data_IF_670689927027
#
_entry.id   IF_670689927027
#
_cell.length_a   1.000
_cell.length_b   1.000
_cell.length_c   1.000
_cell.angle_alpha   90.00
_cell.angle_beta   90.00
_cell.angle_gamma   90.00
#
_symmetry.space_group_name_H-M   'P 1'
#
loop_
_entity.id
_entity.type
_entity.pdbx_description
1 polymer ?
#
# COMPACT_ATOMS: atom_id res chain seq x y z
N UNK A 1 -40.93 13.90 36.54
CA UNK A 1 -39.65 12.66 36.45
C UNK A 1 -39.54 11.86 34.96
N UNK A 2 -40.87 12.22 34.04
CA UNK A 2 -41.17 11.75 32.61
C UNK A 2 -40.62 12.25 32.03
N UNK A 3 -39.94 13.90 32.10
CA UNK A 3 -40.24 14.60 30.55
C UNK A 3 -37.97 14.60 30.48
N UNK A 4 -37.48 14.49 31.56
CA UNK A 4 -36.58 14.82 31.67
C UNK A 4 -35.55 13.32 30.71
N UNK A 5 -36.30 12.24 30.30
CA UNK A 5 -35.89 11.07 29.51
C UNK A 5 -35.65 11.33 28.25
N UNK A 6 -36.89 12.24 27.40
CA UNK A 6 -36.65 12.22 26.41
C UNK A 6 -36.05 13.07 25.98
N UNK A 7 -35.51 14.51 26.17
CA UNK A 7 -34.72 14.95 26.05
C UNK A 7 -33.01 14.75 26.37
N UNK A 8 -32.87 13.88 27.18
CA UNK A 8 -31.06 12.96 26.29
C UNK A 8 -31.60 12.22 25.70
N UNK A 9 -32.65 11.69 25.14
CA UNK A 9 -32.61 11.08 24.17
C UNK A 9 -32.21 11.25 22.37
N UNK A 10 -33.18 12.76 22.62
CA UNK A 10 -32.84 13.34 21.49
C UNK A 10 -31.99 14.34 21.48
N UNK A 11 -30.90 14.19 22.65
CA UNK A 11 -29.47 15.00 22.95
C UNK A 11 -28.24 13.99 21.99
N UNK A 12 -28.84 12.73 22.25
CA UNK A 12 -27.77 11.51 21.85
C UNK A 12 -28.26 11.14 20.00
N UNK A 13 -29.39 12.03 19.77
CA UNK A 13 -29.77 11.79 17.97
C UNK A 13 -28.82 13.80 17.31
N UNK A 14 -27.83 13.71 18.30
CA UNK A 14 -27.83 15.10 17.45
C UNK A 14 -26.20 14.82 17.30
N UNK A 15 -25.65 13.59 16.95
CA UNK A 15 -24.50 13.45 16.21
C UNK A 15 -24.26 14.13 14.92
N UNK A 16 -24.10 14.86 14.53
CA UNK A 16 -23.91 15.86 13.73
C UNK A 16 -24.16 15.35 12.35
N UNK A 17 -25.25 15.67 12.07
CA UNK A 17 -26.21 15.00 10.65
C UNK A 17 -24.16 15.83 9.70
N UNK A 18 -23.66 15.58 9.47
CA UNK A 18 -22.58 16.24 8.09
C UNK A 18 -23.49 15.84 6.65
N UNK A 19 -24.04 17.09 6.19
CA UNK A 19 -24.58 17.01 4.99
C UNK A 19 -23.60 16.32 3.91
N UNK A 20 -24.30 15.66 3.01
CA UNK A 20 -23.26 15.17 1.72
C UNK A 20 -22.88 15.76 1.32
N UNK A 21 -23.21 17.40 1.56
CA UNK A 21 -22.25 18.28 0.24
C UNK A 21 -20.72 18.52 1.44
N UNK A 22 -20.99 18.66 2.32
CA UNK A 22 -19.85 19.18 3.46
C UNK A 22 -18.62 18.15 2.97
N UNK A 23 -19.38 17.02 3.39
CA UNK A 23 -18.38 15.57 3.55
C UNK A 23 -18.03 15.09 1.94
N UNK A 24 -18.99 15.31 0.67
CA UNK A 24 -18.00 15.67 -0.70
C UNK A 24 -16.76 16.10 -0.76
N UNK A 25 -17.57 17.71 -0.36
CA UNK A 25 -16.53 18.92 -0.71
C UNK A 25 -15.21 18.72 0.01
N UNK A 26 -15.01 17.66 1.61
CA UNK A 26 -13.55 17.59 2.38
C UNK A 26 -13.43 16.36 1.87
N UNK A 27 -13.74 14.97 0.94
CA UNK A 27 -13.33 13.93 0.88
C UNK A 27 -12.51 14.60 -0.94
N UNK A 28 -13.19 15.08 -1.49
CA UNK A 28 -12.14 15.49 -2.88
C UNK A 28 -10.89 16.57 -2.36
N UNK A 29 -11.16 17.48 -1.47
CA UNK A 29 -10.59 18.17 -0.99
C UNK A 29 -8.79 17.36 -0.37
N UNK A 30 -9.63 16.30 0.43
CA UNK A 30 -8.40 15.21 0.61
C UNK A 30 -7.83 14.32 -0.32
N UNK A 31 -8.60 13.59 -1.33
CA UNK A 31 -8.20 13.51 -2.48
C UNK A 31 -6.68 14.04 -3.37
N UNK A 32 -7.53 15.47 -3.51
CA UNK A 32 -5.91 16.46 -4.46
C UNK A 32 -5.18 16.45 -3.08
N UNK A 33 -5.27 16.75 -1.75
CA UNK A 33 -4.00 16.65 -1.06
C UNK A 33 -3.01 15.43 -1.14
N UNK A 34 -3.79 14.30 -1.16
CA UNK A 34 -3.09 13.16 -1.56
C UNK A 34 -2.32 12.85 -2.94
N UNK A 35 -3.13 13.54 -3.74
CA UNK A 35 -2.41 13.49 -5.34
C UNK A 35 -1.20 14.51 -5.45
N UNK A 36 -1.12 15.67 -4.65
CA UNK A 36 0.11 16.73 -4.85
C UNK A 36 1.12 16.08 -4.18
N UNK A 37 1.12 15.60 -3.10
CA UNK A 37 2.11 14.37 -2.16
C UNK A 37 2.49 13.31 -2.86
N UNK A 38 1.51 12.65 -3.91
CA UNK A 38 2.54 11.44 -4.58
C UNK A 38 3.16 12.15 -5.75
N UNK A 39 2.54 13.53 -6.43
CA UNK A 39 3.13 14.26 -7.56
C UNK A 39 4.43 14.43 -7.27
N UNK A 40 4.79 15.36 -5.88
CA UNK A 40 5.85 15.31 -5.48
C UNK A 40 6.81 14.30 -5.59
N UNK A 41 6.19 13.19 -4.83
CA UNK A 41 7.51 12.08 -4.89
C UNK A 41 7.43 11.40 -6.23
N UNK A 42 6.95 11.20 -6.80
CA UNK A 42 7.12 10.93 -8.21
C UNK A 42 7.79 12.08 -9.15
N UNK A 43 7.97 13.32 -8.84
CA UNK A 43 8.96 14.50 -9.18
C UNK A 43 10.52 13.88 -9.11
N UNK A 44 10.50 13.35 -7.35
CA UNK A 44 11.66 13.22 -6.48
C UNK A 44 12.33 12.26 -6.89
N UNK A 45 11.41 10.99 -7.72
CA UNK A 45 11.71 9.84 -8.02
C UNK A 45 12.73 10.02 -9.55
N UNK A 46 11.62 10.96 -10.39
CA UNK A 46 12.13 11.55 -11.62
C UNK A 46 13.20 12.07 -11.57
N UNK A 47 13.44 13.13 -10.65
CA UNK A 47 15.11 13.29 -10.33
C UNK A 47 16.40 12.76 -9.84
N UNK A 48 16.05 11.30 -9.29
CA UNK A 48 17.09 11.01 -8.36
C UNK A 48 17.79 9.93 -9.37
N UNK A 49 17.11 9.53 -9.91
CA UNK A 49 17.81 8.25 -11.04
C UNK A 49 17.44 7.88 -12.52
N UNK A 50 18.37 7.29 -12.60
CA UNK A 50 19.04 7.02 -14.47
C UNK A 50 17.44 6.42 -15.08
N UNK A 51 17.09 6.96 -16.22
CA UNK A 51 15.90 7.04 -17.24
C UNK A 51 15.37 5.01 -16.79
N UNK A 52 15.92 4.45 -17.13
CA UNK A 52 15.99 3.38 -17.11
C UNK A 52 15.72 2.99 -15.74
N UNK A 53 16.00 2.97 -14.62
CA UNK A 53 15.57 2.35 -12.98
C UNK A 53 14.20 3.71 -12.93
N UNK A 54 14.15 4.85 -13.26
CA UNK A 54 13.15 5.65 -12.98
C UNK A 54 12.02 5.19 -13.66
N UNK A 55 12.06 4.61 -15.01
CA UNK A 55 10.92 4.38 -15.46
C UNK A 55 10.22 3.13 -14.65
N UNK A 56 11.09 2.13 -14.28
CA UNK A 56 10.56 1.35 -13.40
C UNK A 56 9.96 1.21 -11.89
N UNK A 57 10.68 2.51 -11.26
CA UNK A 57 10.05 2.78 -10.34
C UNK A 57 8.69 3.78 -10.51
N UNK A 58 8.55 4.39 -11.70
CA UNK A 58 7.17 5.16 -11.84
C UNK A 58 6.48 4.59 -11.65
N UNK A 59 6.63 3.42 -12.86
CA UNK A 59 5.61 2.14 -13.25
C UNK A 59 5.20 1.97 -11.88
N UNK A 60 6.06 0.97 -11.15
CA UNK A 60 5.68 0.70 -9.75
C UNK A 60 4.79 1.25 -8.42
N UNK A 61 5.01 3.15 -8.74
CA UNK A 61 4.25 3.94 -8.56
C UNK A 61 3.08 4.73 -8.81
N UNK A 62 2.69 4.32 -9.67
CA UNK A 62 1.61 4.35 -10.90
C UNK A 62 0.20 3.79 -10.07
N UNK A 63 0.33 2.45 -9.83
CA UNK A 63 -0.85 2.13 -9.57
C UNK A 63 -1.83 3.10 -8.42
N UNK A 64 -0.89 3.36 -6.66
CA UNK A 64 -1.58 4.04 -5.89
C UNK A 64 -2.35 5.52 -6.61
N UNK A 65 -1.51 6.39 -7.61
CA UNK A 65 -1.62 7.51 -7.72
C UNK A 65 -2.92 7.52 -8.89
N UNK A 66 -3.02 6.14 -9.25
CA UNK A 66 -4.35 5.62 -10.41
C UNK A 66 -5.27 5.71 -9.57
N UNK A 67 -5.56 4.71 -8.57
CA UNK A 67 -6.44 4.46 -7.65
C UNK A 67 -7.02 5.89 -6.37
N UNK A 68 -6.03 7.25 -6.71
CA UNK A 68 -6.39 7.91 -5.69
C UNK A 68 -7.47 8.85 -6.55
N UNK A 69 -6.57 8.65 -7.75
CA UNK A 69 -7.78 9.40 -9.16
C UNK A 69 -8.78 8.76 -9.80
N UNK A 70 -8.78 7.78 -9.81
CA UNK A 70 -10.19 7.14 -9.68
C UNK A 70 -11.21 7.41 -9.06
N UNK A 71 -10.64 7.43 -7.19
CA UNK A 71 -11.30 7.66 -6.25
C UNK A 71 -11.71 9.00 -6.12
N UNK A 72 -10.97 10.06 -6.64
CA UNK A 72 -11.43 11.57 -6.79
C UNK A 72 -12.66 11.50 -8.40
N UNK A 73 -12.35 10.95 -9.19
CA UNK A 73 -13.63 10.98 -10.25
C UNK A 73 -14.62 10.24 -9.48
N UNK A 74 -15.15 9.44 -8.73
CA UNK A 74 -15.99 8.86 -8.08
C UNK A 74 -16.46 9.92 -7.31
N UNK A 75 -15.58 10.34 -6.19
CA UNK A 75 -16.40 11.64 -5.81
C UNK A 75 -16.97 12.80 -6.46
N UNK A 76 -16.62 13.16 -7.15
CA UNK A 76 -16.25 14.61 -8.16
C UNK A 76 -18.02 14.39 -8.88
N UNK A 77 -18.31 12.57 -8.73
CA UNK A 77 -19.59 12.16 -9.55
C UNK A 77 -20.80 12.23 -8.06
N UNK A 78 -20.31 11.83 -7.35
CA UNK A 78 -21.36 12.10 -6.02
C UNK A 78 -21.48 13.10 -5.70
N UNK A 79 -20.49 14.16 -5.85
CA UNK A 79 -20.59 15.48 -5.55
C UNK A 79 -21.31 16.32 -6.35
N UNK A 80 -21.79 15.88 -7.61
CA UNK A 80 -22.85 16.10 -8.98
C UNK A 80 -24.25 15.50 -8.41
N UNK A 81 -23.97 14.53 -8.29
CA UNK A 81 -25.67 13.63 -7.74
C UNK A 81 -26.32 14.59 -6.55
N UNK A 82 -25.22 14.82 -5.63
CA UNK A 82 -25.51 15.70 -4.27
C UNK A 82 -26.04 17.15 -4.65
N UNK A 83 -25.49 17.56 -5.06
CA UNK A 83 -25.85 19.49 -5.74
C UNK A 83 -27.10 19.02 -6.57
N UNK A 84 -27.38 18.19 -7.18
CA UNK A 84 -29.04 17.72 -8.10
C UNK A 84 -30.13 17.13 -6.96
N UNK A 85 -29.39 16.54 -6.23
CA UNK A 85 -30.72 16.86 -5.02
C UNK A 85 -31.25 17.79 -4.65
N UNK A 86 -30.12 18.80 -4.04
CA UNK A 86 -29.77 19.56 -3.35
C UNK A 86 -31.28 20.59 -3.97
N UNK A 87 -30.85 20.46 -5.48
CA UNK A 87 -31.41 21.74 -6.29
C UNK A 87 -32.95 21.36 -6.35
N UNK A 88 -33.39 19.73 -6.70
CA UNK A 88 -34.38 19.22 -7.08
C UNK A 88 -35.51 19.57 -5.08
N UNK A 89 -34.45 19.67 -4.43
CA UNK A 89 -35.51 19.51 -2.58
C UNK A 89 -35.48 21.53 -3.20
N UNK A 90 -34.98 22.40 -3.36
CA UNK A 90 -35.07 23.44 -3.43
C UNK A 90 -36.20 23.79 -4.40
N UNK A 91 -36.22 23.86 -5.76
CA UNK A 91 -37.32 23.45 -6.66
C UNK A 91 -38.73 23.07 -6.10
N UNK A 92 -38.87 21.77 -5.14
CA UNK A 92 -39.52 21.15 -4.93
C UNK A 92 -40.25 22.61 -3.40
N UNK A 93 -39.60 22.36 -2.48
CA UNK A 93 -39.67 23.76 -2.12
C UNK A 93 -40.49 25.12 -1.86
N UNK A 94 -39.92 25.31 -3.80
CA UNK A 94 -40.61 26.89 -3.78
C UNK A 94 -42.00 26.08 -4.64
N UNK A 95 -42.48 24.90 -4.91
CA UNK A 95 -43.62 24.42 -5.70
C UNK A 95 -44.86 24.55 -4.12
N UNK A 96 -44.00 24.22 -3.11
CA UNK A 96 -44.88 24.51 -1.73
C UNK A 96 -45.47 25.74 -1.12
N UNK A 97 -43.92 26.51 -1.52
CA UNK A 97 -44.67 28.00 -1.04
C UNK A 97 -46.03 28.15 -1.99
N UNK A 98 -45.98 27.55 -3.05
CA UNK A 98 -47.14 28.38 -3.64
C UNK A 98 -48.79 27.77 -3.69
N UNK A 99 -48.52 26.57 -3.03
CA UNK A 99 -49.95 25.41 -2.97
C UNK A 99 -50.21 25.49 -0.64
N UNK A 100 -51.66 26.01 -0.63
CA UNK A 100 -51.78 25.90 0.76
C UNK A 100 -51.70 24.45 1.30
N UNK A 101 -51.31 24.46 2.55
CA UNK A 101 -51.16 22.76 2.48
C UNK A 101 -52.17 21.82 3.03
N UNK A 102 -51.90 20.91 2.00
CA UNK A 102 -52.69 19.73 2.79
C UNK A 102 -51.99 18.60 3.28
N UNK A 103 -51.83 18.76 4.54
CA UNK A 103 -51.22 17.49 5.34
C UNK A 103 -51.30 16.16 4.92
N UNK A 104 -50.32 15.71 3.86
CA UNK A 104 -49.86 14.33 3.47
C UNK A 104 -48.72 14.30 3.87
N UNK A 105 -47.75 13.18 4.60
CA UNK A 105 -46.65 12.88 4.23
C UNK A 105 -46.41 12.35 2.96
N UNK A 106 -45.54 13.27 1.97
CA UNK A 106 -45.34 13.09 0.47
C UNK A 106 -44.48 12.11 0.53
N UNK A 107 -44.69 11.24 -0.58
CA UNK A 107 -43.97 9.93 -0.63
C UNK A 107 -42.58 10.25 -1.17
N UNK A 108 -42.77 11.63 -2.03
CA UNK A 108 -41.68 12.12 -2.75
C UNK A 108 -40.69 12.87 -1.77
N UNK A 109 -40.86 13.00 -0.52
CA UNK A 109 -39.66 13.95 0.43
C UNK A 109 -38.84 12.31 1.01
N UNK A 110 -39.40 10.93 1.45
CA UNK A 110 -39.04 10.00 1.85
C UNK A 110 -37.80 9.52 0.55
N UNK A 111 -38.66 9.38 -0.72
CA UNK A 111 -37.38 9.43 -2.06
C UNK A 111 -36.00 9.88 -1.74
N UNK A 112 -36.16 11.74 -1.59
CA UNK A 112 -35.04 12.11 -1.58
C UNK A 112 -33.76 11.77 -0.18
N UNK A 113 -34.89 11.29 0.51
CA UNK A 113 -34.39 11.67 1.73
C UNK A 113 -32.84 9.87 2.03
N UNK A 114 -33.81 9.25 1.28
CA UNK A 114 -33.44 7.70 0.60
C UNK A 114 -32.52 7.73 -0.14
N UNK A 115 -32.44 8.61 -1.11
CA UNK A 115 -31.24 9.13 -2.17
C UNK A 115 -30.16 10.03 -1.37
N UNK A 116 -30.53 10.71 -0.46
CA UNK A 116 -29.41 11.39 0.21
C UNK A 116 -28.44 10.40 1.36
N UNK A 117 -29.17 9.52 1.68
CA UNK A 117 -29.04 8.41 2.95
C UNK A 117 -27.87 7.53 1.56
N UNK A 118 -28.14 7.20 0.53
CA UNK A 118 -28.00 6.10 -0.29
C UNK A 118 -26.20 6.83 -0.46
N UNK A 119 -26.33 8.27 -1.28
CA UNK A 119 -24.89 9.17 -1.01
C UNK A 119 -24.28 9.03 -0.15
N UNK A 120 -24.76 9.13 1.56
CA UNK A 120 -24.04 9.58 2.50
C UNK A 120 -23.10 7.90 2.71
N UNK A 121 -24.23 6.64 2.78
CA UNK A 121 -23.49 5.78 2.93
C UNK A 121 -22.29 5.02 1.79
N UNK A 122 -22.59 5.85 0.84
CA UNK A 122 -21.77 5.38 -0.43
C UNK A 122 -20.27 6.28 -0.26
N UNK A 123 -19.95 7.96 0.34
CA UNK A 123 -19.34 8.49 0.85
C UNK A 123 -18.62 7.69 2.28
N UNK A 124 -19.03 7.41 3.11
CA UNK A 124 -18.45 6.79 4.30
C UNK A 124 -18.00 6.01 3.95
N UNK A 125 -18.40 5.33 3.17
CA UNK A 125 -17.45 3.66 2.21
C UNK A 125 -16.76 4.04 1.63
N UNK A 126 -16.35 5.04 1.21
CA UNK A 126 -15.23 5.42 0.10
C UNK A 126 -13.79 4.82 0.83
N UNK A 127 -12.59 4.67 -0.49
CA UNK A 127 -11.25 4.25 -0.18
C UNK A 127 -10.29 4.85 0.22
N UNK A 128 -10.64 5.77 0.19
CA UNK A 128 -10.36 7.15 0.41
C UNK A 128 -9.37 7.18 2.04
N UNK A 129 -9.88 6.67 3.33
CA UNK A 129 -9.65 6.56 4.35
C UNK A 129 -8.21 5.21 3.91
N UNK A 130 -8.19 4.13 3.52
CA UNK A 130 -7.58 3.17 3.47
C UNK A 130 -6.26 3.97 2.67
N UNK A 131 -6.51 4.41 1.32
CA UNK A 131 -5.50 5.36 0.51
C UNK A 131 -4.15 5.89 1.59
N UNK A 132 -5.17 6.41 1.97
CA UNK A 132 -4.56 7.68 2.89
C UNK A 132 -3.56 6.95 4.15
N UNK A 133 -4.66 6.63 4.63
CA UNK A 133 -3.70 5.31 5.59
C UNK A 133 -2.24 4.70 5.18
N UNK A 134 -2.22 4.63 3.94
CA UNK A 134 -1.17 3.70 3.09
C UNK A 134 -0.31 4.60 2.63
N UNK A 135 -0.58 5.65 2.48
CA UNK A 135 0.19 7.02 2.06
C UNK A 135 0.95 7.57 3.35
N UNK A 136 -0.10 7.30 4.41
CA UNK A 136 0.70 7.79 5.71
C UNK A 136 1.61 7.14 6.03
N UNK A 137 1.25 5.99 6.63
CA UNK A 137 2.16 4.72 7.13
C UNK A 137 3.52 4.61 6.30
N UNK A 138 3.13 5.05 4.98
CA UNK A 138 4.81 4.85 4.17
C UNK A 138 5.58 6.28 4.11
N UNK A 139 5.15 7.27 4.84
CA UNK A 139 5.76 8.32 4.70
C UNK A 139 6.36 8.22 6.64
N UNK A 140 5.79 7.53 7.16
CA UNK A 140 6.27 7.40 8.61
C UNK A 140 7.22 6.87 8.99
N UNK A 141 6.63 5.52 8.32
CA UNK A 141 7.46 4.25 9.13
C UNK A 141 8.37 3.34 7.50
N UNK A 142 8.33 4.00 6.11
CA UNK A 142 8.32 2.75 4.95
C UNK A 142 9.98 3.88 4.50
N UNK A 143 11.35 3.72 5.02
CA UNK A 143 12.89 4.01 4.41
C UNK A 143 12.46 3.41 3.14
N UNK A 144 13.11 4.20 1.79
CA UNK A 144 13.06 3.45 0.71
C UNK A 144 12.28 2.90 -0.24
N UNK A 145 10.74 3.44 -0.17
CA UNK A 145 10.06 2.84 -0.54
C UNK A 145 10.41 2.75 -2.29
N UNK A 146 9.83 1.44 -2.86
CA UNK A 146 10.03 0.69 -4.26
C UNK A 146 9.00 0.89 -4.94
N UNK A 147 7.98 -0.01 -4.18
CA UNK A 147 6.15 -0.06 -5.38
C UNK A 147 5.42 0.27 -4.16
N UNK A 148 4.54 0.41 -4.54
CA UNK A 148 2.88 0.53 -4.17
C UNK A 148 2.35 -0.27 -4.63
N UNK A 149 1.02 -1.65 -3.56
CA UNK A 149 0.07 -2.29 -3.76
C UNK A 149 0.14 -2.98 -5.10
N UNK A 150 1.40 -3.75 -5.34
CA UNK A 150 1.92 -4.91 -5.84
C UNK A 150 1.54 -6.30 -5.59
N UNK A 151 2.00 -7.19 -6.49
CA UNK A 151 1.34 -8.27 -6.21
C UNK A 151 2.65 -9.05 -6.87
N UNK A 152 3.03 -10.40 -6.02
CA UNK A 152 4.46 -10.94 -5.89
C UNK A 152 3.05 -12.61 -6.58
N UNK A 153 4.15 -13.66 -7.01
CA UNK A 153 3.55 -15.06 -7.58
C UNK A 153 4.22 -16.01 -6.54
N UNK A 154 4.11 -17.09 -6.34
CA UNK A 154 5.01 -17.87 -6.03
C UNK A 154 5.01 -19.36 -6.69
N UNK A 155 4.22 -19.53 -8.03
CA UNK A 155 3.80 -20.67 -8.83
C UNK A 155 5.33 -21.02 -9.84
N UNK A 156 6.11 -21.97 -9.16
CA UNK A 156 6.93 -22.24 -9.83
C UNK A 156 6.70 -22.76 -11.17
N UNK A 157 5.76 -23.12 -11.62
CA UNK A 157 5.40 -23.47 -13.42
C UNK A 157 5.08 -22.08 -14.23
N UNK A 158 4.55 -21.08 -13.15
CA UNK A 158 4.77 -19.77 -14.30
C UNK A 158 6.01 -19.34 -14.82
N UNK A 159 6.98 -19.68 -14.58
CA UNK A 159 8.44 -19.47 -15.14
C UNK A 159 8.74 -20.77 -15.80
N UNK A 160 7.89 -22.20 -16.38
CA UNK A 160 8.81 -22.84 -17.10
C UNK A 160 8.44 -22.46 -18.41
N UNK A 161 9.47 -22.22 -18.99
CA UNK A 161 9.35 -22.14 -20.99
C UNK A 161 8.40 -23.96 -21.70
N UNK A 162 7.31 -23.85 -22.06
CA UNK A 162 6.81 -24.81 -22.12
C UNK A 162 7.59 -25.40 -23.26
N UNK A 163 8.03 -26.66 -22.61
CA UNK A 163 8.69 -27.43 -23.67
C UNK A 163 8.09 -27.81 -24.33
N UNK A 164 7.97 -28.06 -26.05
CA UNK A 164 7.56 -27.91 -27.15
C UNK A 164 6.69 -27.31 -27.99
N UNK A 165 6.28 -26.04 -27.75
CA UNK A 165 5.51 -25.15 -28.64
C UNK A 165 6.58 -23.87 -29.23
N UNK A 166 7.19 -23.90 -29.80
CA UNK A 166 8.02 -22.97 -31.11
C UNK A 166 6.45 -22.29 -31.95
N UNK A 167 5.92 -22.08 -31.00
CA UNK A 167 4.68 -20.86 -31.85
C UNK A 167 4.70 -19.56 -30.79
N UNK A 168 5.55 -18.47 -32.32
CA UNK A 168 5.50 -17.58 -31.75
C UNK A 168 4.32 -16.58 -31.29
N UNK A 169 3.60 -16.60 -31.12
CA UNK A 169 2.29 -16.09 -30.25
C UNK A 169 1.30 -16.57 -29.25
N UNK A 170 1.96 -17.53 -28.21
CA UNK A 170 1.38 -17.54 -27.31
C UNK A 170 1.61 -16.50 -26.21
N UNK A 171 0.32 -16.36 -25.78
CA UNK A 171 -0.31 -15.38 -24.66
C UNK A 171 0.74 -15.81 -23.35
N UNK A 172 1.74 -15.23 -22.60
CA UNK A 172 1.82 -15.61 -21.41
C UNK A 172 0.74 -16.16 -20.51
N UNK A 173 0.94 -17.12 -19.78
CA UNK A 173 0.40 -18.12 -19.55
C UNK A 173 -0.82 -17.10 -18.01
N UNK A 174 -2.23 -17.46 -17.74
CA UNK A 174 -3.00 -16.23 -16.84
C UNK A 174 -2.13 -16.74 -15.56
N UNK A 175 -1.33 -16.09 -14.84
CA UNK A 175 -0.66 -16.18 -13.86
C UNK A 175 -2.26 -16.42 -12.80
N UNK A 176 -2.30 -17.92 -12.27
CA UNK A 176 -2.96 -17.89 -11.28
C UNK A 176 -2.97 -16.82 -10.10
N UNK A 177 -4.10 -16.37 -9.99
CA UNK A 177 -4.74 -15.13 -8.54
C UNK A 177 -3.87 -16.40 -7.56
N UNK A 178 -4.69 -17.09 -7.46
CA UNK A 178 -4.63 -17.98 -6.43
C UNK A 178 -3.05 -18.93 -5.57
N UNK A 179 -2.28 -18.33 -6.91
CA UNK A 179 -0.75 -18.75 -6.04
C UNK A 179 0.02 -17.20 -5.98
N UNK A 180 -0.55 -15.96 -5.44
CA UNK A 180 -0.59 -14.72 -5.30
C UNK A 180 -0.37 -13.55 -4.06
N UNK A 181 0.52 -13.00 -3.62
CA UNK A 181 0.41 -12.01 -2.97
C UNK A 181 0.13 -10.84 -2.93
N UNK A 182 -0.88 -9.78 -2.07
CA UNK A 182 -0.64 -8.78 -2.80
C UNK A 182 -0.43 -8.04 -1.35
N UNK A 183 0.66 -6.77 -1.82
CA UNK A 183 1.19 -6.10 -0.61
C UNK A 183 1.38 -4.79 -1.35
N UNK A 184 0.61 -4.24 -0.10
CA UNK A 184 0.72 -2.68 -0.72
C UNK A 184 1.87 -1.85 -0.38
N UNK A 185 2.69 -1.92 0.18
CA UNK A 185 3.97 -1.01 0.54
C UNK A 185 5.13 -2.09 0.64
N UNK A 186 6.07 -1.69 -0.61
CA UNK A 186 7.40 -2.85 -0.50
C UNK A 186 8.39 -1.44 -0.22
N UNK A 187 9.13 -1.84 0.56
CA UNK A 187 9.91 -0.81 1.10
C UNK A 187 11.28 -1.58 1.80
N UNK A 188 12.60 -0.66 1.82
CA UNK A 188 13.75 -1.26 2.20
C UNK A 188 14.70 -1.92 1.66
N UNK A 189 14.35 -0.45 0.80
CA UNK A 189 14.75 -0.82 -0.95
C UNK A 189 14.83 -2.33 -1.20
N UNK A 190 13.51 -2.96 -1.09
CA UNK A 190 12.43 -4.26 -1.45
C UNK A 190 12.66 -5.00 -0.85
N UNK A 191 13.70 -6.00 0.46
CA UNK A 191 13.49 -6.04 1.65
C UNK A 191 12.61 -6.12 2.71
N UNK A 192 12.11 -5.35 2.64
CA UNK A 192 10.29 -5.35 3.63
C UNK A 192 8.80 -5.05 3.05
N UNK A 193 8.64 -6.15 3.17
CA UNK A 193 7.13 -5.90 2.77
C UNK A 193 5.79 -5.45 3.53
N UNK A 194 4.90 -4.92 3.46
CA UNK A 194 4.31 -4.44 4.13
C UNK A 194 2.68 -4.37 3.66
N UNK A 195 1.55 -5.13 4.34
CA UNK A 195 0.13 -4.82 4.07
C UNK A 195 -0.33 -4.20 5.18
N UNK A 196 -1.58 -3.37 4.49
CA UNK A 196 -1.83 -2.89 5.51
C UNK A 196 -3.72 -2.94 5.82
N UNK A 197 -3.88 -3.60 6.71
CA UNK A 197 -5.13 -3.95 7.26
C UNK A 197 -6.50 -3.13 7.52
N UNK A 198 -7.28 -3.34 7.16
CA UNK A 198 -8.64 -2.41 7.22
C UNK A 198 -9.38 -3.02 8.27
N UNK A 199 -9.14 -4.72 8.90
CA UNK A 199 -9.71 -5.04 9.53
C UNK A 199 -10.30 -5.18 11.07
N UNK A 200 -11.27 -4.63 11.31
CA UNK A 200 -11.67 -4.18 12.87
C UNK A 200 -12.00 -5.37 13.66
N UNK A 201 -12.07 -5.10 15.08
CA UNK A 201 -12.14 -6.35 15.82
C UNK A 201 -13.91 -6.69 15.63
N UNK A 202 -14.78 -5.70 15.46
CA UNK A 202 -16.27 -6.58 15.15
C UNK A 202 -15.96 -7.83 13.90
N UNK A 203 -15.75 -7.33 13.04
CA UNK A 203 -15.42 -8.28 11.80
C UNK A 203 -14.13 -9.35 11.95
N UNK A 204 -13.21 -9.39 12.67
CA UNK A 204 -12.61 -10.41 13.04
C UNK A 204 -13.46 -11.23 14.16
N UNK A 205 -14.22 -10.75 14.60
CA UNK A 205 -14.91 -11.45 15.89
C UNK A 205 -15.83 -12.30 14.90
N UNK A 206 -16.58 -11.34 14.35
CA UNK A 206 -17.58 -11.91 13.46
C UNK A 206 -17.14 -13.28 12.68
N UNK A 207 -16.22 -13.24 11.66
CA UNK A 207 -15.63 -14.21 10.95
C UNK A 207 -15.11 -15.26 11.89
N UNK A 208 -14.59 -15.06 13.07
CA UNK A 208 -14.03 -16.27 13.59
C UNK A 208 -15.60 -16.96 14.59
N UNK A 209 -16.65 -16.42 14.68
CA UNK A 209 -17.76 -16.98 15.16
C UNK A 209 -18.37 -17.68 13.29
N UNK A 210 -18.71 -17.09 12.41
CA UNK A 210 -18.48 -17.61 11.29
C UNK A 210 -17.58 -18.77 10.55
N UNK A 211 -16.64 -19.10 11.07
CA UNK A 211 -15.79 -20.10 11.04
C UNK A 211 -15.51 -21.35 11.93
N UNK A 212 -16.42 -20.66 12.98
CA UNK A 212 -16.40 -21.67 14.13
C UNK A 212 -14.88 -21.43 14.98
N UNK A 213 -14.21 -20.67 15.00
CA UNK A 213 -13.59 -20.70 15.65
C UNK A 213 -13.67 -20.00 17.30
N UNK A 214 -14.37 -20.97 17.84
CA UNK A 214 -14.68 -21.23 19.13
C UNK A 214 -13.90 -21.80 20.33
N UNK A 215 -13.88 -20.95 21.55
CA UNK A 215 -12.66 -20.99 22.38
C UNK A 215 -13.43 -22.48 23.60
N UNK A 216 -12.94 -23.86 23.52
CA UNK A 216 -12.56 -24.74 23.94
C UNK A 216 -12.00 -24.06 25.40
N UNK A 217 -13.13 -23.34 25.76
CA UNK A 217 -13.25 -22.75 27.33
C UNK A 217 -13.39 -24.16 28.37
N UNK A 218 -11.86 -25.39 28.44
CA UNK A 218 -11.89 -25.95 29.33
C UNK A 218 -13.20 -27.33 30.06
N UNK A 219 -13.37 -27.78 29.99
CA UNK A 219 -13.78 -29.62 30.48
C UNK A 219 -13.35 -30.66 29.73
N UNK A 220 -12.88 -32.01 30.53
CA UNK A 220 -12.79 -32.99 29.95
C UNK A 220 -13.76 -33.76 28.86
N UNK A 221 -13.12 -34.00 27.85
CA UNK A 221 -13.97 -34.76 26.78
C UNK A 221 -13.22 -34.76 25.73
N UNK A 222 -13.04 -36.05 25.15
CA UNK A 222 -12.75 -36.30 23.56
C UNK A 222 -13.48 -36.03 22.28
N UNK A 223 -13.03 -35.34 21.32
CA UNK A 223 -13.05 -35.69 19.88
C UNK A 223 -13.74 -34.00 19.34
N UNK A 224 -12.76 -32.91 19.13
CA UNK A 224 -12.71 -32.87 17.31
C UNK A 224 -10.81 -32.51 16.88
N UNK A 225 -10.89 -33.07 16.06
CA UNK A 225 -9.12 -32.55 15.55
C UNK A 225 -8.71 -31.14 15.47
N UNK A 226 -8.41 -30.40 16.31
CA UNK A 226 -7.67 -29.15 16.46
C UNK A 226 -6.71 -29.13 17.56
N UNK A 227 -6.34 -29.92 18.22
CA UNK A 227 -5.59 -29.96 19.25
C UNK A 227 -4.17 -30.97 19.14
N UNK A 228 -3.27 -30.30 18.68
CA UNK A 228 -1.99 -30.51 18.89
C UNK A 228 -1.00 -29.22 18.96
N UNK A 229 -1.58 -28.36 19.13
CA UNK A 229 -0.80 -26.62 19.34
C UNK A 229 -0.18 -25.99 20.57
N UNK A 230 0.42 -27.09 21.58
CA UNK A 230 1.07 -26.85 22.60
C UNK A 230 2.16 -25.80 22.11
N UNK A 231 1.84 -24.60 22.84
CA UNK A 231 2.51 -23.22 23.01
C UNK A 231 3.63 -23.17 23.79
N UNK A 232 4.66 -23.57 22.84
CA UNK A 232 5.78 -23.19 23.79
C UNK A 232 6.62 -22.07 23.32
N UNK A 233 6.93 -21.05 23.75
CA UNK A 233 7.39 -19.63 23.21
C UNK A 233 8.65 -19.63 23.25
N UNK A 234 9.52 -20.73 23.31
CA UNK A 234 10.84 -21.25 23.65
C UNK A 234 11.16 -21.98 22.55
N UNK A 235 10.54 -22.53 20.90
CA UNK A 235 10.05 -23.49 20.41
C UNK A 235 10.48 -22.73 19.20
N UNK A 236 11.13 -23.85 18.18
CA UNK A 236 11.73 -23.55 16.76
C UNK A 236 10.33 -23.09 16.74
N UNK A 237 10.64 -21.63 15.55
CA UNK A 237 9.99 -21.18 14.39
C UNK A 237 8.77 -22.50 13.68
N UNK A 238 7.42 -22.25 14.03
CA UNK A 238 6.57 -23.33 13.19
C UNK A 238 6.83 -23.09 11.59
N UNK A 239 6.89 -24.87 11.29
CA UNK A 239 7.09 -24.57 9.84
C UNK A 239 5.55 -23.94 9.15
N UNK A 240 5.24 -23.77 7.89
CA UNK A 240 4.16 -23.07 7.34
C UNK A 240 3.75 -24.35 7.06
N UNK A 241 2.55 -24.63 6.96
CA UNK A 241 1.88 -25.50 6.84
C UNK A 241 1.96 -26.09 4.83
N UNK A 242 2.70 -27.39 4.53
CA UNK A 242 2.98 -27.43 3.11
C UNK A 242 1.73 -27.33 2.64
N UNK A 243 1.73 -26.83 1.19
CA UNK A 243 0.62 -26.61 -0.12
C UNK A 243 0.30 -27.98 -0.20
N UNK A 244 -0.71 -28.60 0.89
CA UNK A 244 -1.11 -30.36 0.32
C UNK A 244 -2.17 -29.36 -1.01
N UNK A 245 -1.79 -30.10 -2.00
CA UNK A 245 -2.52 -30.11 -3.68
C UNK A 245 -4.12 -29.98 -3.49
N UNK A 246 -4.73 -28.83 -3.90
CA UNK A 246 -6.18 -28.77 -4.38
C UNK A 246 -7.06 -29.15 -3.22
N UNK A 247 -7.48 -28.32 -2.49
CA UNK A 247 -9.75 -28.30 -2.65
C UNK A 247 -9.12 -28.96 -1.05
N UNK A 248 -9.88 -27.92 -0.12
CA UNK A 248 -10.94 -28.22 1.20
C UNK A 248 -10.47 -28.06 2.52
N UNK A 249 -8.90 -27.41 2.57
CA UNK A 249 -8.60 -26.85 3.93
C UNK A 249 -8.43 -25.37 4.19
N UNK A 250 -8.46 -24.15 3.41
CA UNK A 250 -9.03 -22.86 3.00
C UNK A 250 -10.15 -22.19 3.95
N UNK A 251 -10.88 -23.12 3.79
CA UNK A 251 -12.64 -23.06 4.53
C UNK A 251 -12.66 -21.79 5.53
N UNK A 252 -11.99 -22.78 6.89
CA UNK A 252 -12.18 -22.25 7.80
C UNK A 252 -10.72 -21.66 8.80
N UNK A 253 -9.90 -21.21 7.99
CA UNK A 253 -9.02 -19.96 8.28
C UNK A 253 -9.63 -18.98 7.95
N UNK A 254 -9.14 -18.08 9.13
CA UNK A 254 -9.37 -16.12 8.97
C UNK A 254 -8.56 -15.76 7.99
N UNK A 255 -8.88 -14.85 7.35
CA UNK A 255 -8.84 -13.91 6.15
C UNK A 255 -7.48 -13.44 6.49
N UNK A 256 -7.44 -13.01 7.65
CA UNK A 256 -6.04 -11.94 8.52
C UNK A 256 -4.64 -13.18 8.27
N UNK A 257 -5.02 -14.51 9.06
CA UNK A 257 -4.25 -15.79 8.68
C UNK A 257 -4.07 -15.91 7.08
N UNK A 258 -4.90 -16.31 6.64
CA UNK A 258 -4.70 -16.69 4.87
C UNK A 258 -4.03 -15.76 4.30
N UNK A 259 -3.51 -14.24 4.47
CA UNK A 259 -2.86 -13.01 3.74
C UNK A 259 -2.05 -12.75 4.29
N UNK A 260 -1.48 -13.46 5.78
CA UNK A 260 0.04 -13.81 6.16
C UNK A 260 0.52 -14.61 5.60
N UNK A 261 -0.10 -15.84 5.31
CA UNK A 261 0.51 -17.00 5.24
C UNK A 261 1.02 -16.47 3.62
N UNK A 262 -0.22 -16.14 2.67
CA UNK A 262 0.09 -15.62 1.03
C UNK A 262 1.64 -15.23 1.58
N UNK A 263 1.43 -14.33 2.25
CA UNK A 263 2.58 -13.23 1.79
C UNK A 263 3.96 -13.58 2.61
N UNK A 264 3.94 -14.68 2.85
CA UNK A 264 5.18 -15.20 3.56
C UNK A 264 5.35 -16.97 2.43
N UNK A 265 4.71 -17.32 1.96
CA UNK A 265 4.40 -17.93 0.95
C UNK A 265 5.28 -17.31 -0.75
N UNK A 266 4.99 -16.33 -0.81
CA UNK A 266 5.40 -15.44 -1.79
C UNK A 266 6.56 -14.60 -1.36
N UNK A 267 6.74 -14.36 -0.18
CA UNK A 267 8.61 -13.91 0.20
C UNK A 267 9.26 -15.05 0.18
N UNK A 268 9.04 -15.90 0.76
CA UNK A 268 9.96 -17.43 0.75
C UNK A 268 10.39 -17.35 -1.30
N UNK A 269 9.35 -17.31 -2.00
CA UNK A 269 9.87 -17.52 -3.56
C UNK A 269 10.69 -16.34 -3.91
N UNK A 270 10.57 -15.15 -3.41
CA UNK A 270 11.51 -13.99 -4.14
C UNK A 270 12.44 -13.96 -3.36
N UNK A 271 13.80 -13.47 -4.03
CA UNK A 271 14.88 -13.07 -3.28
C UNK A 271 15.14 -11.12 -3.82
N UNK A 272 15.59 -10.76 -2.80
CA UNK A 272 16.12 -8.88 -2.69
C UNK A 272 16.87 -9.08 -2.12
N UNK A 273 18.03 -8.92 -2.84
CA UNK A 273 19.70 -8.74 -2.95
C UNK A 273 19.97 -10.03 -1.84
N UNK A 274 19.89 -11.11 -2.57
CA UNK A 274 19.80 -12.91 -2.11
C UNK A 274 19.20 -13.19 -0.89
N UNK A 275 18.29 -12.03 -0.04
CA UNK A 275 17.82 -12.94 1.34
C UNK A 275 16.33 -12.95 0.78
N UNK A 276 15.31 -13.26 1.46
CA UNK A 276 13.92 -12.71 1.71
C UNK A 276 13.51 -12.32 1.95
N UNK A 277 12.23 -11.41 1.77
CA UNK A 277 11.59 -9.94 2.35
C UNK A 277 11.15 -10.52 3.57
N UNK A 278 11.04 -9.69 4.24
CA UNK A 278 10.82 -9.48 5.56
C UNK A 278 8.96 -9.34 5.55
N UNK A 279 8.04 -10.02 6.45
CA UNK A 279 6.93 -9.64 5.96
C UNK A 279 6.42 -8.88 7.36
N UNK A 280 5.61 -7.91 7.20
CA UNK A 280 4.79 -6.69 8.15
C UNK A 280 3.53 -6.43 7.70
N UNK A 281 2.50 -6.30 8.65
CA UNK A 281 1.51 -6.12 8.82
C UNK A 281 1.12 -4.91 9.48
N UNK A 282 0.34 -4.29 9.20
CA UNK A 282 -0.11 -3.12 9.98
C UNK A 282 -1.71 -3.16 10.33
N UNK A 283 -2.15 -3.63 11.77
CA UNK A 283 -3.71 -3.45 11.70
C UNK A 283 -4.19 -2.41 12.46
N UNK A 284 -4.49 -1.52 12.09
CA UNK A 284 -4.88 0.19 12.92
C UNK A 284 -5.77 0.05 13.81
N UNK A 285 -6.78 -0.97 13.34
CA UNK A 285 -8.16 -1.05 14.11
C UNK A 285 -7.95 -2.17 14.80
N UNK A 286 -7.31 -2.91 15.01
CA UNK A 286 -7.12 -4.19 16.12
C UNK A 286 -6.13 -3.39 17.44
N UNK A 287 -6.50 -3.64 18.24
CA UNK A 287 -6.48 -3.53 19.84
C UNK A 287 -5.35 -4.22 20.84
N UNK A 288 -4.20 -4.73 20.98
CA UNK A 288 -4.34 -5.84 21.83
C UNK A 288 -4.25 -5.89 22.99
N UNK A 289 -4.60 -7.22 23.93
CA UNK A 289 -4.82 -7.16 25.19
C UNK A 289 -6.14 -6.78 25.38
N UNK A 290 -7.40 -6.16 24.48
CA UNK A 290 -8.30 -6.20 24.53
C UNK A 290 -9.19 -6.84 24.63
N UNK A 291 -9.23 -8.24 23.74
CA UNK A 291 -9.66 -8.79 23.60
C UNK A 291 -9.04 -10.35 23.38
N UNK A 292 -9.01 -11.44 24.02
CA UNK A 292 -8.30 -12.97 24.26
C UNK A 292 -7.98 -13.49 22.69
N UNK A 293 -9.36 -13.47 22.20
CA UNK A 293 -9.36 -14.28 20.86
C UNK A 293 -8.80 -13.72 19.55
N UNK A 294 -8.44 -12.57 19.89
CA UNK A 294 -8.07 -11.79 18.62
C UNK A 294 -6.29 -11.67 19.02
N UNK A 295 -6.21 -11.80 20.48
CA UNK A 295 -4.70 -11.58 20.40
C UNK A 295 -4.08 -12.81 20.12
N UNK A 296 -5.19 -14.59 20.42
CA UNK A 296 -4.80 -15.71 19.66
C UNK A 296 -4.42 -15.54 18.68
N UNK A 297 -5.28 -14.86 17.79
CA UNK A 297 -4.91 -14.59 16.08
C UNK A 297 -3.80 -14.35 15.72
N UNK A 298 -3.66 -13.06 16.44
CA UNK A 298 -2.44 -12.23 16.58
C UNK A 298 -1.29 -12.88 16.49
N UNK A 299 -1.10 -14.07 18.03
CA UNK A 299 0.22 -14.78 18.06
C UNK A 299 0.25 -15.57 17.24
N UNK A 300 -0.92 -16.76 16.03
CA UNK A 300 -0.68 -17.37 15.86
C UNK A 300 0.22 -16.95 14.07
N UNK A 301 -0.28 -15.64 13.88
CA UNK A 301 0.73 -14.84 12.88
C UNK A 301 2.01 -14.41 13.12
N UNK A 302 2.24 -14.11 14.29
CA UNK A 302 3.87 -13.84 14.87
C UNK A 302 4.56 -15.18 14.61
N UNK A 303 3.51 -16.39 15.31
CA UNK A 303 4.45 -17.98 15.01
C UNK A 303 5.14 -17.78 13.73
N UNK A 304 4.85 -17.26 12.61
CA UNK A 304 5.01 -17.69 11.07
C UNK A 304 6.29 -16.57 10.97
N UNK A 305 7.05 -16.06 12.21
CA UNK A 305 7.65 -14.70 11.78
C UNK A 305 7.34 -13.98 10.98
N UNK A 306 6.29 -13.31 10.91
CA UNK A 306 4.97 -11.86 10.35
C UNK A 306 5.64 -11.22 11.57
N UNK A 307 5.91 -9.89 11.04
CA UNK A 307 5.87 -8.61 12.48
C UNK A 307 4.11 -8.17 12.62
N UNK A 308 3.27 -8.36 13.67
CA UNK A 308 2.25 -7.22 13.54
C UNK A 308 1.98 -6.77 14.23
N UNK A 309 1.68 -5.17 14.01
CA UNK A 309 1.33 -4.26 14.82
C UNK A 309 -0.05 -3.64 15.05
N UNK A 310 -0.65 -3.40 15.92
CA UNK A 310 -1.81 -3.33 15.96
C UNK A 310 -1.71 -1.53 16.70
N UNK A 311 -2.87 -1.06 17.21
CA UNK A 311 -3.27 0.11 17.39
C UNK A 311 -2.76 1.38 17.11
N UNK A 312 -2.38 1.15 15.67
CA UNK A 312 -1.92 2.45 15.39
C UNK A 312 -2.71 3.55 14.89
N UNK A 313 -2.35 4.52 15.62
CA UNK A 313 -3.32 5.56 15.53
C UNK A 313 -3.10 6.52 14.38
N UNK A 314 -3.73 5.90 12.76
CA UNK A 314 -3.73 6.38 11.55
C UNK A 314 -4.85 7.96 11.80
N UNK A 315 -4.43 8.63 11.26
CA UNK A 315 -5.58 9.82 10.72
C UNK A 315 -6.97 9.63 10.23
N UNK A 316 -7.67 9.78 11.49
CA UNK A 316 -8.88 9.42 10.35
C UNK A 316 -9.73 10.93 9.70
N UNK A 317 -9.87 10.33 8.00
CA UNK A 317 -9.91 11.34 7.76
C UNK A 317 -11.06 12.45 7.07
N UNK A 318 -12.34 10.97 8.61
CA UNK A 318 -13.41 12.30 8.89
C UNK A 318 -13.59 12.63 9.98
N UNK A 319 -12.29 12.80 11.00
CA UNK A 319 -12.08 13.51 12.33
C UNK A 319 -12.28 15.16 11.55
N UNK A 320 -12.82 16.21 12.42
CA UNK A 320 -12.13 17.24 11.86
C UNK A 320 -10.81 17.76 12.06
N UNK A 321 -10.23 18.11 11.42
CA UNK A 321 -9.18 18.88 11.58
C UNK A 321 -8.94 20.14 10.39
N UNK A 322 -9.21 21.23 10.93
CA UNK A 322 -9.24 22.54 10.45
C UNK A 322 -8.04 22.87 9.63
N UNK A 323 -6.73 22.04 10.46
CA UNK A 323 -5.29 22.67 9.66
C UNK A 323 -5.25 21.90 8.14
N UNK A 324 -5.84 20.82 7.86
CA UNK A 324 -5.68 20.11 6.90
C UNK A 324 -7.03 20.03 6.11
N UNK A 325 -7.97 20.73 6.17
CA UNK A 325 -9.07 20.90 5.42
C UNK A 325 -8.96 22.33 4.91
N UNK A 326 -7.96 23.30 5.39
CA UNK A 326 -7.93 24.46 4.88
C UNK A 326 -6.81 24.44 4.02
N UNK A 327 -5.74 23.45 4.16
CA UNK A 327 -4.45 23.50 3.69
C UNK A 327 -4.71 23.45 2.21
N UNK A 328 -4.01 24.25 1.14
CA UNK A 328 -3.80 24.27 0.02
C UNK A 328 -3.53 23.22 -0.81
N UNK A 329 -3.76 22.32 -1.81
CA UNK A 329 -2.93 21.43 -2.45
C UNK A 329 -1.98 21.94 -3.43
N UNK A 330 -1.91 23.15 -3.45
CA UNK A 330 -1.02 23.77 -4.32
C UNK A 330 0.21 24.35 -4.00
N UNK A 331 0.32 24.36 -2.46
CA UNK A 331 1.14 24.60 -1.79
C UNK A 331 1.49 23.47 -0.93
N UNK A 332 1.47 22.61 -1.58
CA UNK A 332 2.63 21.33 -1.13
C UNK A 332 3.73 21.35 -1.86
N UNK A 333 5.24 21.51 -1.19
CA UNK A 333 6.30 21.23 -1.81
C UNK A 333 7.39 20.29 -1.13
N UNK A 334 8.29 19.91 -2.30
CA UNK A 334 9.26 18.80 -1.49
C UNK A 334 9.61 18.89 -0.05
N UNK A 335 9.80 20.19 0.74
CA UNK A 335 10.07 20.07 2.34
C UNK A 335 9.04 19.75 3.20
N UNK A 336 7.73 19.69 2.65
CA UNK A 336 6.63 19.55 3.57
C UNK A 336 6.59 17.30 3.18
N UNK A 337 7.35 16.70 2.60
CA UNK A 337 7.77 15.23 2.83
C UNK A 337 8.69 14.97 3.33
N UNK A 338 9.00 13.41 3.59
CA UNK A 338 9.89 13.12 3.94
C UNK A 338 11.13 12.38 3.28
N UNK A 339 11.11 13.09 1.87
CA UNK A 339 11.90 12.71 0.74
C UNK A 339 12.92 11.85 0.95
N UNK A 340 13.61 11.73 1.95
CA UNK A 340 15.34 11.59 2.16
C UNK A 340 14.83 10.22 2.89
N UNK A 341 14.14 9.90 3.54
CA UNK A 341 13.66 8.89 4.09
C UNK A 341 13.32 7.99 3.55
N UNK A 342 12.13 8.32 2.37
CA UNK A 342 10.94 7.61 1.54
C UNK A 342 12.01 7.29 0.33
N UNK A 343 12.95 8.36 -0.04
CA UNK A 343 13.21 7.83 -1.39
C UNK A 343 14.21 6.26 -1.33
N UNK A 344 14.58 5.60 -2.13
CA UNK A 344 15.66 4.60 -2.31
C UNK A 344 16.66 4.85 -2.51
N UNK A 345 17.59 4.21 -1.47
CA UNK A 345 18.86 4.91 -1.36
C UNK A 345 19.68 3.30 -1.70
N UNK A 346 19.98 3.16 -2.91
CA UNK A 346 20.93 1.78 -3.01
C UNK A 346 21.99 1.34 -2.19
N UNK A 347 23.00 2.41 -1.52
CA UNK A 347 23.93 2.45 -0.75
C UNK A 347 23.84 2.76 0.77
N UNK A 348 22.43 2.47 1.19
CA UNK A 348 22.12 2.31 2.49
C UNK A 348 22.95 1.56 3.08
N UNK A 349 23.01 -0.05 2.63
CA UNK A 349 24.01 -0.67 3.27
C UNK A 349 25.54 -1.21 3.03
N UNK A 350 25.88 0.03 2.34
CA UNK A 350 27.57 0.08 2.07
C UNK A 350 27.82 -0.07 3.54
N UNK A 351 29.29 -0.68 3.37
CA UNK A 351 29.92 -1.02 4.62
C UNK A 351 31.44 0.20 4.43
N UNK A 352 32.61 0.34 5.24
CA UNK A 352 32.99 1.42 5.26
C UNK A 352 34.29 1.42 3.85
N UNK A 353 34.18 -0.20 3.75
CA UNK A 353 35.36 -0.62 2.95
C UNK A 353 34.53 -1.25 1.79
N UNK A 354 34.57 -1.10 0.65
CA UNK A 354 34.33 -1.52 -0.56
C UNK A 354 35.35 -1.80 -1.77
N UNK A 355 34.89 -3.29 -2.30
CA UNK A 355 35.51 -4.25 -2.55
C UNK A 355 35.42 -3.13 -4.00
N UNK A 356 36.28 -3.12 -5.12
CA UNK A 356 36.05 -2.26 -6.39
C UNK A 356 36.81 -3.32 -7.70
N UNK A 357 35.60 -4.42 -8.17
CA UNK A 357 36.64 -4.57 -9.23
C UNK A 357 37.36 -4.10 -10.90
N UNK A 358 37.54 -4.83 -11.77
CA UNK A 358 38.14 -4.38 -12.79
C UNK A 358 37.61 -3.64 -13.73
N UNK A 359 36.24 -3.45 -13.44
CA UNK A 359 35.20 -3.20 -14.35
C UNK A 359 35.11 -1.48 -13.54
N UNK A 360 34.91 -1.02 -12.54
CA UNK A 360 34.82 -0.03 -11.96
C UNK A 360 36.26 0.61 -12.13
N UNK A 361 37.31 0.11 -11.65
CA UNK A 361 38.37 0.80 -12.20
C UNK A 361 38.42 1.21 -13.50
N UNK A 362 37.91 0.21 -14.37
CA UNK A 362 38.13 0.94 -15.72
C UNK A 362 37.14 2.36 -16.11
N UNK A 363 35.96 2.07 -15.31
CA UNK A 363 34.91 3.30 -15.01
C UNK A 363 36.04 4.99 -14.67
N UNK A 364 36.51 4.33 -13.53
CA UNK A 364 37.02 5.05 -12.76
C UNK A 364 38.38 5.94 -13.47
N UNK A 365 39.14 5.41 -14.72
CA UNK A 365 39.31 5.86 -15.46
C UNK A 365 39.83 6.11 -16.60
N UNK A 366 38.54 5.68 -17.18
CA UNK A 366 37.99 6.42 -18.75
C UNK A 366 37.83 7.83 -18.83
N UNK A 367 38.30 8.15 -19.85
CA UNK A 367 37.93 9.33 -20.56
C UNK A 367 36.44 9.62 -20.78
N UNK A 368 35.65 8.88 -20.96
CA UNK A 368 34.49 8.64 -21.17
C UNK A 368 33.27 8.71 -20.20
N UNK A 369 34.20 8.84 -18.96
CA UNK A 369 33.08 8.85 -17.55
C UNK A 369 33.69 9.86 -17.24
N UNK A 370 34.66 10.57 -17.03
CA UNK A 370 35.19 11.73 -16.53
C UNK A 370 34.29 13.04 -17.63
N UNK A 371 34.54 13.13 -18.99
CA UNK A 371 34.29 13.95 -20.00
C UNK A 371 32.94 13.99 -20.44
N UNK A 372 32.15 15.13 -19.91
CA UNK A 372 30.82 15.35 -21.26
C UNK A 372 30.69 15.97 -22.38
N UNK A 373 29.92 15.82 -23.31
CA UNK A 373 29.81 16.06 -23.93
C UNK A 373 30.66 15.74 -25.39
N UNK A 374 31.30 15.03 -25.29
CA UNK A 374 32.19 14.03 -26.45
C UNK A 374 30.82 13.79 -27.97
N UNK A 375 31.36 14.57 -29.09
CA UNK A 375 30.99 14.61 -30.08
C UNK A 375 30.90 12.78 -30.48
N UNK A 376 30.25 12.35 -30.95
CA UNK A 376 30.28 10.78 -31.76
C UNK A 376 30.87 10.89 -33.16
N UNK A 377 32.11 10.49 -32.99
CA UNK A 377 32.40 10.37 -34.27
C UNK A 377 31.98 8.69 -35.06
N UNK A 378 31.87 8.95 -36.38
CA UNK A 378 31.79 7.95 -37.10
C UNK A 378 32.67 6.57 -37.14
N UNK A 379 33.96 7.34 -36.80
CA UNK A 379 35.43 6.37 -36.88
C UNK A 379 35.11 5.34 -35.28
N UNK A 380 34.24 5.92 -34.52
CA UNK A 380 34.42 5.24 -33.17
C UNK A 380 33.43 3.61 -33.51
N UNK A 381 33.70 3.23 -32.71
CA UNK A 381 33.09 1.81 -32.43
C UNK A 381 31.59 1.75 -31.99
N UNK A 382 30.89 1.24 -32.06
CA UNK A 382 29.34 1.23 -31.99
C UNK A 382 29.01 1.19 -30.06
N UNK A 383 30.20 -0.07 -29.57
CA UNK A 383 30.02 0.14 -28.69
C UNK A 383 30.24 1.39 -28.00
N UNK A 384 31.50 2.79 -28.12
CA UNK A 384 31.88 3.30 -27.90
C UNK A 384 30.84 4.71 -27.91
N UNK A 385 30.20 4.53 -29.22
CA UNK A 385 28.69 5.72 -29.35
C UNK A 385 27.98 5.51 -28.34
N UNK A 386 27.56 4.19 -28.11
CA UNK A 386 26.26 3.95 -27.61
C UNK A 386 26.88 4.18 -26.00
N UNK A 387 28.21 4.09 -24.95
CA UNK A 387 28.53 4.43 -24.35
C UNK A 387 28.43 6.26 -24.07
N UNK A 388 28.84 6.95 -25.16
CA UNK A 388 28.75 8.24 -25.14
C UNK A 388 27.28 8.62 -24.74
N UNK A 389 26.78 8.14 -25.60
CA UNK A 389 24.89 8.38 -25.37
C UNK A 389 24.59 7.99 -24.41
N UNK A 390 24.97 7.18 -23.40
CA UNK A 390 24.26 6.70 -22.49
C UNK A 390 25.30 7.76 -20.79
N UNK A 391 25.84 7.93 -21.60
CA UNK A 391 27.10 8.89 -20.55
C UNK A 391 26.10 10.61 -20.62
N UNK A 392 25.96 11.23 -21.41
CA UNK A 392 25.20 11.95 -21.74
C UNK A 392 23.68 12.19 -21.19
N UNK A 393 23.54 11.20 -21.65
CA UNK A 393 22.15 11.36 -20.42
C UNK A 393 21.96 11.27 -19.19
N UNK A 394 22.78 10.88 -18.68
CA UNK A 394 22.92 10.20 -17.31
C UNK A 394 24.54 10.08 -16.71
N UNK A 395 25.89 10.88 -16.14
CA UNK A 395 26.78 10.16 -16.09
C UNK A 395 27.22 9.72 -14.80
N UNK A 396 27.68 8.29 -15.20
CA UNK A 396 27.88 7.26 -13.94
C UNK A 396 28.88 7.42 -13.30
N UNK A 397 29.82 8.29 -13.39
CA UNK A 397 30.57 8.28 -12.31
C UNK A 397 29.56 9.42 -10.91
N UNK A 398 29.19 11.16 -11.85
CA UNK A 398 28.56 11.68 -10.48
C UNK A 398 27.29 11.44 -9.87
N UNK A 399 26.98 10.18 -10.64
CA UNK A 399 25.01 9.88 -10.19
C UNK A 399 25.70 8.91 -9.66
N UNK A 400 26.16 7.70 -10.22
CA UNK A 400 26.18 6.49 -9.22
C UNK A 400 27.70 6.19 -8.40
N UNK A 401 28.35 6.25 -8.98
CA UNK A 401 29.61 5.65 -8.49
C UNK A 401 30.13 6.41 -7.49
N UNK A 402 30.29 7.61 -7.69
CA UNK A 402 31.16 9.15 -6.54
C UNK A 402 29.92 8.59 -5.40
N UNK A 403 28.64 8.71 -5.54
CA UNK A 403 27.32 8.80 -4.51
C UNK A 403 28.04 7.37 -3.29
N UNK A 404 28.22 6.43 -3.90
CA UNK A 404 28.28 4.91 -3.69
C UNK A 404 29.99 4.66 -2.48
N UNK A 405 31.16 5.44 -3.66
CA UNK A 405 32.35 5.38 -3.15
C UNK A 405 32.75 6.71 -2.41
N UNK A 406 32.08 8.23 -2.21
CA UNK A 406 32.80 9.05 -1.38
C UNK A 406 32.47 8.85 0.42
N UNK A 407 33.70 8.98 1.00
CA UNK A 407 34.02 8.80 2.28
C UNK A 407 34.31 6.86 2.17
N UNK A 408 34.61 6.49 1.55
CA UNK A 408 34.38 5.03 2.30
C UNK A 408 36.28 4.66 1.16
N UNK A 409 36.16 3.22 2.20
CA UNK A 409 37.73 2.91 1.37
C UNK A 409 37.71 1.89 0.22
N UNK A 410 38.63 1.85 -0.79
CA UNK A 410 38.38 1.69 -1.66
C UNK A 410 39.57 0.53 -1.95
N UNK A 411 38.86 -1.15 -1.53
CA UNK A 411 39.90 -1.77 -2.11
C UNK A 411 39.56 -3.28 -3.19
N UNK A 412 40.83 -3.56 -4.03
CA UNK A 412 40.34 -4.49 -5.28
C UNK A 412 41.42 -5.28 -4.95
N UNK A 413 41.47 -6.91 -5.61
CA UNK A 413 42.66 -7.42 -5.93
C UNK A 413 43.89 -6.80 -7.16
N UNK A 414 44.90 -7.51 -6.79
CA UNK A 414 46.14 -7.25 -7.03
C UNK A 414 45.88 -8.01 -8.67
N UNK A 415 44.64 -8.75 -8.78
CA UNK A 415 45.24 -9.00 -10.45
C UNK A 415 43.86 -7.93 -10.69
N UNK A 416 42.83 -7.56 -10.24
CA UNK A 416 42.28 -6.17 -10.69
C UNK A 416 43.02 -5.01 -11.15
N UNK A 417 44.23 -4.58 -10.47
CA UNK A 417 45.14 -3.55 -10.80
C UNK A 417 45.74 -3.59 -11.77
N UNK A 418 46.32 -5.15 -12.17
CA UNK A 418 46.96 -5.41 -13.12
C UNK A 418 46.22 -5.70 -14.40
N UNK A 419 44.91 -5.40 -14.54
CA UNK A 419 44.73 -5.75 -15.90
C UNK A 419 44.34 -4.24 -16.42
#
# INVERSE_FOLDING_TARGET
MEKDSDEEAKASTTLTTISATILCTRLIHHCRLLLAELDIFQKAIASRFRRHQQQQHLVEMRLLRSNVTSELKTLERLASDTRALVAERAEKEKLRDGRQQQNGYDDDDTELEMREGRIIHTLRSSNLSFLTAVWTIAKERCPGVISFSKRFYWDKDANKPVEGKEDKQAKPPNKDKKKSAFVDIVYGNGEDWMKVSSVNESRLLFEMAEKGWELDSDEEGESSSLQNAQFDPAGPRREIPIDHGEGEEDGDQLELITMAFDMIKASRATRVRYKNPRVHIIAPKLEEGKVPEIDKVLNIIRSYGVTIECGMQIRDIFADDEAYDKRDPNSITADDLPLSFMLPNPFEKFTDVINVDCTLLLALASDLSHTQNITPSPSFHRAIIRQIEVEDELPLLTTELWPAMVGRQLVCTQEAIKR
#
